data_IF_238586576879
#
_entry.id   IF_238586576879
#
_cell.length_a   1.000
_cell.length_b   1.000
_cell.length_c   1.000
_cell.angle_alpha   90.00
_cell.angle_beta   90.00
_cell.angle_gamma   90.00
#
_symmetry.space_group_name_H-M   'P 1'
#
loop_
_entity.id
_entity.type
_entity.pdbx_description
1 polymer ?
#
# COMPACT_ATOMS: atom_id res chain seq x y z
N UNK A 1 4.42 -3.13 13.78
CA UNK A 1 4.19 -3.69 12.52
C UNK A 1 2.71 -3.48 12.13
N UNK A 2 2.07 -2.76 11.09
CA UNK A 2 0.60 -2.88 11.03
C UNK A 2 -0.09 -4.13 10.82
N UNK A 3 -1.02 -4.77 11.31
CA UNK A 3 -1.59 -6.17 11.05
C UNK A 3 -2.49 -5.74 9.51
N UNK A 4 -2.80 -4.65 9.27
CA UNK A 4 -3.48 -4.62 8.42
C UNK A 4 -2.91 -3.66 6.74
N UNK A 5 -1.56 -4.00 7.20
CA UNK A 5 -0.42 -3.49 5.86
C UNK A 5 -0.14 -5.28 5.26
N UNK A 6 -0.50 -5.65 4.25
CA UNK A 6 -0.12 -6.78 3.35
C UNK A 6 1.09 -6.82 2.84
N UNK A 7 0.93 -5.67 2.30
CA UNK A 7 2.33 -5.17 1.02
C UNK A 7 2.88 -4.05 1.85
N UNK A 8 4.32 -3.95 1.49
CA UNK A 8 5.11 -2.50 1.69
C UNK A 8 6.19 -2.41 0.57
N UNK A 9 6.28 -1.62 0.33
CA UNK A 9 7.51 -1.27 -1.06
C UNK A 9 7.85 -0.23 -1.15
N UNK A 10 9.20 -0.14 -0.71
CA UNK A 10 10.03 0.94 -1.22
C UNK A 10 10.17 1.50 -2.82
N UNK A 11 9.36 2.49 -3.46
CA UNK A 11 10.23 2.80 -4.47
C UNK A 11 10.46 3.98 -5.21
N UNK A 12 10.79 4.37 -6.27
CA UNK A 12 11.33 5.43 -6.92
C UNK A 12 10.45 6.04 -7.44
N UNK A 13 10.29 7.22 -7.38
CA UNK A 13 8.79 8.01 -8.22
C UNK A 13 8.77 9.26 -7.22
N UNK A 14 7.04 9.55 -7.43
CA UNK A 14 6.60 10.58 -6.45
C UNK A 14 6.61 10.40 -5.10
N UNK A 15 6.80 9.24 -4.65
CA UNK A 15 6.70 8.61 -3.05
C UNK A 15 7.44 7.85 -2.82
N UNK A 16 8.46 7.83 -1.66
CA UNK A 16 9.35 6.81 -1.57
C UNK A 16 8.92 5.28 -1.07
N UNK A 17 7.40 5.53 -0.16
CA UNK A 17 6.97 4.25 -0.28
C UNK A 17 5.67 4.21 -0.44
N UNK A 18 5.22 2.88 -1.11
CA UNK A 18 3.67 2.33 -1.27
C UNK A 18 3.47 1.51 -0.42
N UNK A 19 2.07 1.47 0.34
CA UNK A 19 1.74 0.51 0.85
C UNK A 19 0.40 0.04 0.29
N UNK A 20 0.02 -1.25 0.53
CA UNK A 20 -0.88 -1.92 0.36
C UNK A 20 -1.76 -2.70 1.79
N UNK A 21 -2.86 -1.87 1.93
CA UNK A 21 -3.64 -2.36 3.08
C UNK A 21 -4.86 -2.84 2.88
N UNK A 22 -5.44 -3.75 3.66
CA UNK A 22 -6.67 -4.69 3.84
C UNK A 22 -7.11 -3.84 4.91
N UNK A 23 -8.56 -3.42 4.47
CA UNK A 23 -9.71 -2.38 5.61
C UNK A 23 -11.02 -3.35 5.36
N UNK A 24 -11.44 -2.72 6.04
CA UNK A 24 -13.21 -3.52 5.89
C UNK A 24 -14.42 -2.01 5.18
N UNK A 25 -14.04 -0.51 4.90
CA UNK A 25 -14.09 0.64 4.64
C UNK A 25 -13.21 1.60 4.11
N UNK A 26 -13.95 2.49 3.78
CA UNK A 26 -13.49 4.14 3.69
C UNK A 26 -12.78 4.38 5.04
N UNK A 27 -13.92 4.61 6.19
CA UNK A 27 -13.43 5.05 7.33
C UNK A 27 -13.13 4.65 7.89
N UNK A 28 -12.60 3.17 7.98
CA UNK A 28 -11.28 2.57 8.60
C UNK A 28 -10.08 3.00 7.86
N UNK A 29 -10.24 3.28 6.60
CA UNK A 29 -8.79 3.58 5.62
C UNK A 29 -8.54 5.33 6.74
N UNK A 30 -9.71 6.29 6.80
CA UNK A 30 -9.54 7.50 7.56
C UNK A 30 -8.89 7.47 8.69
N UNK A 31 -9.70 6.38 9.81
CA UNK A 31 -9.13 6.11 11.05
C UNK A 31 -7.77 5.50 10.68
N UNK A 32 -7.10 4.86 10.18
CA UNK A 32 -5.47 4.22 9.94
C UNK A 32 -5.22 5.61 9.57
N UNK A 33 -5.02 6.43 8.34
CA UNK A 33 -4.20 6.80 8.17
C UNK A 33 -4.51 8.32 9.50
N UNK A 34 -5.04 8.81 10.25
CA UNK A 34 -5.15 9.86 11.12
C UNK A 34 -4.84 9.37 12.41
N UNK A 35 -5.24 7.96 13.06
CA UNK A 35 -4.60 7.38 13.63
C UNK A 35 -3.40 6.51 14.21
N UNK A 36 -2.85 5.79 12.73
CA UNK A 36 -1.78 5.32 12.90
C UNK A 36 -0.68 5.70 12.25
N UNK A 37 -1.31 6.57 10.96
CA UNK A 37 -0.19 6.70 10.11
C UNK A 37 0.63 8.37 9.93
N UNK A 38 -0.43 9.42 10.41
CA UNK A 38 -0.15 10.42 10.72
C UNK A 38 0.23 10.36 12.14
N UNK A 39 0.91 9.24 12.98
CA UNK A 39 1.82 9.34 13.88
C UNK A 39 3.27 9.31 13.98
N UNK A 40 3.65 9.07 12.51
CA UNK A 40 5.06 8.65 12.35
C UNK A 40 5.35 10.40 11.11
N UNK A 41 6.16 10.70 12.49
CA UNK A 41 6.82 12.51 12.02
C UNK A 41 7.17 12.84 11.33
N UNK A 42 8.07 11.55 9.99
CA UNK A 42 8.87 11.45 9.03
C UNK A 42 7.36 11.46 7.56
N UNK A 43 6.64 11.79 7.91
CA UNK A 43 5.73 11.35 6.74
C UNK A 43 4.80 12.63 6.27
N UNK A 44 5.17 13.16 5.23
CA UNK A 44 4.97 14.65 4.49
C UNK A 44 3.81 14.65 4.08
N UNK A 45 3.04 13.68 3.03
CA UNK A 45 2.43 13.40 2.45
C UNK A 45 1.57 11.95 1.87
N UNK A 46 0.13 11.80 2.28
CA UNK A 46 -0.80 10.58 2.08
C UNK A 46 -1.32 10.93 0.34
N UNK A 47 -1.17 9.74 -0.43
CA UNK A 47 -1.88 9.98 -1.62
C UNK A 47 -2.31 8.67 -1.74
N UNK A 48 -3.61 8.17 -1.26
CA UNK A 48 -4.32 7.31 -1.06
C UNK A 48 -5.01 6.92 -2.30
N UNK A 49 -5.24 5.24 -3.10
CA UNK A 49 -5.62 4.59 -3.88
C UNK A 49 -6.71 3.86 -3.63
N UNK A 50 -7.82 3.26 -4.29
CA UNK A 50 -8.65 2.43 -3.67
C UNK A 50 -8.64 1.45 -5.27
N UNK A 51 -8.60 0.15 -4.69
CA UNK A 51 -8.57 -1.01 -5.92
C UNK A 51 -9.58 -1.35 -5.84
N UNK A 52 -10.77 -0.70 -7.36
CA UNK A 52 -11.52 -1.50 -7.29
C UNK A 52 -12.02 -2.59 -8.11
N UNK A 53 -10.80 -3.39 -8.52
CA UNK A 53 -11.26 -4.46 -9.15
C UNK A 53 -9.61 -5.19 -9.13
N UNK A 54 -9.32 -6.30 -9.20
CA UNK A 54 -7.87 -6.91 -9.20
C UNK A 54 -8.08 -7.66 -10.55
N UNK A 55 -7.62 -7.39 -11.89
CA UNK A 55 -7.54 -8.17 -13.31
C UNK A 55 -6.86 -9.43 -13.04
N UNK A 56 -5.49 -9.07 -12.54
CA UNK A 56 -4.49 -10.24 -12.40
C UNK A 56 -3.71 -9.99 -10.84
N UNK A 57 -3.80 -11.72 -10.32
CA UNK A 57 -2.87 -11.33 -8.25
C UNK A 57 -2.53 -13.03 -9.03
N UNK A 58 -1.23 -12.87 -9.64
CA UNK A 58 -0.29 -14.44 -9.68
C UNK A 58 0.94 -14.15 -8.40
N UNK A 59 1.00 -15.20 -7.81
CA UNK A 59 2.03 -15.11 -6.87
C UNK A 59 2.80 -16.05 -7.62
N UNK A 60 2.91 -16.41 -8.64
CA UNK A 60 4.03 -16.82 -9.43
C UNK A 60 4.70 -15.92 -10.26
N UNK A 61 6.11 -16.13 -10.02
CA UNK A 61 6.87 -14.94 -11.04
C UNK A 61 7.34 -15.72 -12.06
N UNK A 62 7.34 -14.75 -13.17
CA UNK A 62 7.32 -15.60 -14.83
C UNK A 62 8.52 -15.52 -14.77
N UNK A 63 9.65 -17.06 -14.82
CA UNK A 63 10.92 -17.18 -15.32
C UNK A 63 11.09 -17.14 -15.99
N UNK A 64 10.77 -17.10 -17.04
CA UNK A 64 10.91 -16.98 -18.99
C UNK A 64 11.75 -15.44 -19.29
N UNK A 65 12.57 -15.04 -19.28
CA UNK A 65 13.31 -14.25 -19.61
C UNK A 65 14.41 -14.56 -20.52
N UNK A 66 13.79 -14.58 -21.85
CA UNK A 66 14.81 -14.98 -23.02
C UNK A 66 15.15 -14.06 -23.08
N UNK A 67 16.21 -13.49 -23.27
CA UNK A 67 17.48 -12.83 -23.37
C UNK A 67 17.54 -11.98 -24.75
#
# INVERSE_FOLDING_TARGET
AFDEVVECYKVTGDFDYMIKVMLADIDALNTFISEKMSKIDEIDHFKSFMILSKIKDSKVAPLTYEK
#
